data_IF_700916631427
#
_entry.id   IF_700916631427
#
_cell.length_a   1.000
_cell.length_b   1.000
_cell.length_c   1.000
_cell.angle_alpha   90.00
_cell.angle_beta   90.00
_cell.angle_gamma   90.00
#
_symmetry.space_group_name_H-M   'P 1'
#
loop_
_entity.id
_entity.type
_entity.pdbx_description
1 polymer ?
#
# COMPACT_ATOMS: atom_id res chain seq x y z
N UNK A 1 40.68 10.07 39.05
CA UNK A 1 41.24 10.10 38.22
C UNK A 1 41.61 9.66 37.07
N UNK A 2 40.62 9.01 36.08
CA UNK A 2 41.51 8.33 34.87
C UNK A 2 42.26 7.39 34.98
N UNK A 3 41.87 6.04 34.22
CA UNK A 3 40.75 5.92 33.20
C UNK A 3 41.54 4.25 32.93
N UNK A 4 40.88 2.96 33.06
CA UNK A 4 41.02 1.52 32.79
C UNK A 4 39.99 1.01 31.37
N UNK A 5 40.19 1.60 30.31
CA UNK A 5 39.26 0.96 29.13
C UNK A 5 41.02 0.71 27.87
N UNK A 6 40.26 -0.45 27.48
CA UNK A 6 41.55 -1.33 26.40
C UNK A 6 42.64 -2.29 26.55
N UNK A 7 42.06 -3.27 26.89
CA UNK A 7 42.97 -4.91 25.72
C UNK A 7 42.28 -5.99 26.01
N UNK A 8 41.08 -5.94 25.41
CA UNK A 8 40.44 -7.51 25.37
C UNK A 8 39.89 -7.25 23.39
N UNK A 9 40.77 -7.39 22.66
CA UNK A 9 40.66 -7.46 21.42
C UNK A 9 41.71 -8.61 21.04
N UNK A 10 41.59 -9.19 20.39
CA UNK A 10 42.61 -10.33 19.95
C UNK A 10 42.85 -11.42 20.56
N UNK A 11 41.64 -12.13 20.71
CA UNK A 11 41.51 -13.47 20.75
C UNK A 11 40.76 -14.52 20.03
N UNK A 12 40.75 -14.15 18.62
CA UNK A 12 39.66 -15.02 18.11
C UNK A 12 40.10 -14.79 16.41
N UNK A 13 41.10 -14.80 16.31
CA UNK A 13 41.59 -14.89 14.64
C UNK A 13 42.22 -16.52 14.36
N UNK A 14 41.71 -17.46 14.21
CA UNK A 14 42.00 -19.05 14.08
C UNK A 14 40.95 -19.89 13.69
N UNK A 15 41.30 -20.46 12.72
CA UNK A 15 40.17 -21.88 12.40
C UNK A 15 38.47 -21.25 11.94
N UNK A 16 38.80 -20.47 11.20
CA UNK A 16 37.93 -20.73 9.47
C UNK A 16 38.46 -20.43 7.97
N UNK A 17 39.27 -21.21 7.70
CA UNK A 17 39.60 -21.05 6.86
C UNK A 17 40.30 -22.69 5.87
N UNK A 18 39.63 -23.68 6.17
CA UNK A 18 39.89 -24.38 5.69
C UNK A 18 38.37 -25.83 4.98
N UNK A 19 37.65 -25.34 4.21
CA UNK A 19 36.41 -26.01 3.70
C UNK A 19 36.18 -25.54 2.43
N UNK A 20 37.53 -25.04 1.60
CA UNK A 20 37.14 -24.78 0.12
C UNK A 20 37.78 -25.48 -0.81
N UNK A 21 38.22 -26.47 -0.74
CA UNK A 21 38.28 -27.24 -1.82
C UNK A 21 38.58 -29.16 -1.70
N UNK A 22 37.13 -29.68 -1.48
CA UNK A 22 36.71 -30.88 -2.21
C UNK A 22 35.30 -30.79 -2.64
N UNK A 23 35.03 -31.68 -3.64
CA UNK A 23 33.92 -32.29 -4.13
C UNK A 23 33.28 -31.50 -5.51
N UNK A 24 34.04 -31.43 -6.22
CA UNK A 24 33.89 -30.78 -8.08
C UNK A 24 34.29 -32.74 -8.57
N UNK A 25 32.59 -33.10 -8.15
CA UNK A 25 32.32 -34.89 -8.61
C UNK A 25 31.13 -34.91 -9.13
N UNK A 26 30.52 -34.93 -10.18
CA UNK A 26 29.36 -36.29 -10.72
C UNK A 26 28.58 -36.79 -9.70
N UNK A 27 27.33 -36.35 -9.80
CA UNK A 27 25.99 -37.38 -9.71
C UNK A 27 25.51 -37.10 -11.16
N UNK A 28 25.41 -37.70 -12.48
CA UNK A 28 23.89 -37.49 -13.06
C UNK A 28 23.13 -38.91 -12.49
N UNK A 29 22.04 -38.89 -12.25
CA UNK A 29 20.60 -39.88 -12.43
C UNK A 29 19.52 -39.17 -12.89
N UNK A 30 18.81 -39.93 -13.85
CA UNK A 30 17.79 -39.50 -14.92
C UNK A 30 16.50 -40.01 -13.74
N UNK A 31 15.22 -39.53 -13.73
CA UNK A 31 13.45 -39.64 -14.15
C UNK A 31 12.83 -39.06 -14.88
N UNK A 32 13.22 -39.71 -16.58
CA UNK A 32 11.81 -39.61 -17.16
C UNK A 32 10.58 -40.19 -16.43
N UNK A 33 9.45 -38.71 -16.69
CA UNK A 33 7.88 -39.49 -17.19
C UNK A 33 7.00 -38.31 -16.61
N UNK A 34 7.20 -37.57 -17.74
CA UNK A 34 5.62 -36.82 -17.76
C UNK A 34 4.51 -37.27 -18.76
N UNK A 35 4.14 -38.31 -18.46
CA UNK A 35 2.79 -38.57 -19.09
C UNK A 35 1.86 -37.75 -18.56
N UNK A 36 1.13 -37.11 -19.08
CA UNK A 36 0.04 -36.84 -20.26
C UNK A 36 -0.87 -36.28 -20.43
N UNK A 37 -1.11 -36.24 -22.09
CA UNK A 37 -2.36 -35.50 -22.82
C UNK A 37 -2.78 -33.76 -22.17
N UNK A 38 -2.57 -32.95 -23.51
CA UNK A 38 -3.28 -31.97 -23.22
C UNK A 38 -3.12 -31.61 -24.98
N UNK A 39 -3.51 -31.94 -26.03
CA UNK A 39 -3.45 -31.81 -27.54
C UNK A 39 -3.80 -30.44 -27.43
N UNK A 40 -2.94 -29.50 -28.13
CA UNK A 40 -3.19 -28.14 -28.34
C UNK A 40 -1.90 -27.36 -29.41
N UNK A 41 -2.32 -27.47 -30.62
CA UNK A 41 -1.73 -27.14 -31.41
C UNK A 41 -0.44 -25.63 -31.58
N UNK A 42 0.72 -26.12 -31.63
CA UNK A 42 1.95 -24.97 -31.90
C UNK A 42 3.09 -25.98 -32.01
N UNK A 43 3.56 -25.75 -32.77
CA UNK A 43 5.17 -26.38 -33.75
C UNK A 43 6.50 -25.99 -32.61
N UNK A 44 7.00 -26.85 -32.99
CA UNK A 44 8.34 -26.64 -32.01
C UNK A 44 9.08 -25.37 -31.95
N UNK A 45 8.76 -25.11 -30.43
CA UNK A 45 10.09 -24.01 -30.05
C UNK A 45 9.43 -22.79 -29.69
N UNK A 46 8.08 -22.82 -29.80
CA UNK A 46 7.46 -21.51 -29.19
C UNK A 46 6.83 -22.48 -27.41
N UNK A 47 7.73 -21.16 -26.66
CA UNK A 47 6.68 -21.14 -25.66
C UNK A 47 5.22 -20.28 -25.44
N UNK A 48 4.28 -21.02 -25.18
CA UNK A 48 2.73 -20.18 -24.87
C UNK A 48 3.13 -18.66 -24.62
N UNK A 49 3.29 -17.51 -25.47
CA UNK A 49 3.59 -16.06 -25.22
C UNK A 49 2.42 -15.85 -23.44
N UNK A 50 3.83 -15.62 -22.44
CA UNK A 50 2.82 -15.50 -21.77
C UNK A 50 2.55 -14.02 -21.59
N UNK A 51 1.93 -13.57 -20.82
CA UNK A 51 1.88 -12.09 -20.98
C UNK A 51 2.89 -11.03 -20.60
N UNK A 52 3.53 -11.66 -20.43
CA UNK A 52 5.16 -10.97 -19.81
C UNK A 52 6.42 -11.01 -20.83
N UNK A 53 5.94 -11.57 -22.09
CA UNK A 53 6.40 -12.01 -23.12
C UNK A 53 6.46 -11.10 -24.26
N UNK A 54 4.97 -10.94 -24.22
CA UNK A 54 4.24 -10.00 -24.87
C UNK A 54 4.60 -8.36 -24.50
N UNK A 55 4.60 -8.34 -22.92
CA UNK A 55 5.44 -6.71 -22.21
C UNK A 55 6.36 -6.64 -22.76
N UNK A 56 7.71 -7.13 -22.94
CA UNK A 56 8.72 -7.39 -22.93
C UNK A 56 8.94 -6.62 -24.31
N UNK A 57 8.14 -6.88 -25.24
CA UNK A 57 8.00 -6.16 -26.29
C UNK A 57 7.45 -5.17 -26.68
N UNK A 58 6.49 -4.60 -26.09
CA UNK A 58 5.56 -3.63 -25.91
C UNK A 58 6.71 -2.01 -24.94
N UNK A 59 6.72 -0.96 -26.14
CA UNK A 59 6.96 0.10 -25.53
C UNK A 59 6.71 0.58 -24.28
N UNK A 60 7.95 1.45 -23.53
CA UNK A 60 7.47 1.47 -22.01
C UNK A 60 6.94 2.99 -22.48
N UNK A 61 5.01 2.62 -22.27
CA UNK A 61 4.29 3.76 -22.11
C UNK A 61 3.38 3.60 -21.18
N UNK A 62 3.16 4.78 -20.53
CA UNK A 62 1.96 4.55 -19.44
C UNK A 62 1.13 3.43 -19.23
N UNK A 63 0.66 3.65 -19.88
CA UNK A 63 -0.72 2.17 -20.20
C UNK A 63 0.28 0.90 -19.88
N UNK A 64 1.09 0.54 -20.34
CA UNK A 64 1.76 -0.89 -20.04
C UNK A 64 1.86 -0.98 -19.26
N UNK A 65 2.94 0.25 -18.96
CA UNK A 65 3.11 0.32 -16.67
C UNK A 65 2.12 -0.22 -16.19
N UNK A 66 0.98 0.43 -16.39
CA UNK A 66 -0.41 0.38 -15.56
C UNK A 66 -0.66 -1.38 -16.15
N UNK A 67 -1.11 -2.24 -17.07
CA UNK A 67 -0.95 -3.29 -17.06
C UNK A 67 -0.01 -4.05 -16.44
N UNK A 68 1.32 -3.98 -16.04
CA UNK A 68 2.29 -4.64 -15.81
C UNK A 68 1.91 -4.33 -14.18
N UNK A 69 1.41 -3.43 -13.69
CA UNK A 69 1.04 -3.37 -12.30
C UNK A 69 0.07 -3.78 -11.71
N UNK A 70 -1.35 -4.03 -12.41
CA UNK A 70 -2.62 -5.14 -12.66
C UNK A 70 -2.03 -6.48 -12.49
N UNK A 71 -0.80 -7.16 -13.25
CA UNK A 71 -0.71 -8.02 -13.40
C UNK A 71 0.27 -8.33 -11.83
N UNK A 72 0.93 -7.32 -11.77
CA UNK A 72 1.85 -7.76 -10.21
C UNK A 72 0.18 -7.44 -8.90
N UNK A 73 -0.16 -6.85 -8.93
CA UNK A 73 -1.15 -7.04 -8.33
C UNK A 73 -1.99 -8.04 -7.74
N UNK A 74 -2.29 -8.94 -9.17
CA UNK A 74 -2.54 -10.31 -9.31
C UNK A 74 -1.82 -11.81 -8.06
N UNK A 75 -0.73 -11.22 -8.93
CA UNK A 75 0.36 -11.80 -8.06
C UNK A 75 0.71 -11.89 -6.78
N UNK A 76 0.18 -10.30 -6.18
CA UNK A 76 0.42 -9.98 -4.74
C UNK A 76 1.77 -8.99 -4.59
N UNK A 77 2.47 -9.37 -5.60
CA UNK A 77 3.52 -8.39 -5.95
C UNK A 77 3.75 -7.05 -5.61
N UNK A 78 2.74 -6.71 -4.64
CA UNK A 78 2.83 -5.20 -4.47
C UNK A 78 4.27 -4.03 -4.30
N UNK A 79 5.17 -4.73 -3.70
CA UNK A 79 6.57 -4.04 -3.77
C UNK A 79 7.01 -3.48 -5.56
N UNK A 80 6.53 -4.19 -6.48
CA UNK A 80 6.67 -4.29 -7.82
C UNK A 80 5.56 -3.46 -8.89
N UNK A 81 4.53 -3.88 -7.74
CA UNK A 81 2.87 -2.85 -8.38
C UNK A 81 3.55 -1.70 -8.03
N UNK A 82 3.98 -1.01 -7.29
CA UNK A 82 3.92 0.70 -6.70
C UNK A 82 5.28 0.67 -7.51
N UNK A 83 6.54 0.11 -8.22
CA UNK A 83 7.08 0.48 -8.75
C UNK A 83 6.95 1.24 -10.38
N UNK A 84 5.62 -0.10 -10.61
CA UNK A 84 5.13 0.36 -11.99
C UNK A 84 4.74 1.17 -12.15
N UNK A 85 3.19 1.53 -11.25
CA UNK A 85 2.26 2.56 -11.00
C UNK A 85 2.96 3.85 -10.97
N UNK A 86 4.03 4.28 -9.95
CA UNK A 86 5.23 5.47 -10.26
C UNK A 86 5.44 5.78 -11.46
N UNK A 87 5.91 4.74 -12.28
CA UNK A 87 6.22 4.80 -14.04
C UNK A 87 5.15 5.41 -14.60
N UNK A 88 3.86 4.41 -14.44
CA UNK A 88 2.77 5.02 -15.12
C UNK A 88 2.58 6.43 -15.12
N UNK A 89 2.50 6.86 -13.58
CA UNK A 89 2.32 8.24 -13.37
C UNK A 89 2.97 9.27 -14.16
N UNK A 90 4.09 9.02 -14.26
CA UNK A 90 4.91 9.69 -14.67
C UNK A 90 4.89 10.22 -16.07
N UNK A 91 3.86 9.67 -16.82
CA UNK A 91 3.55 9.99 -18.42
C UNK A 91 2.31 10.01 -18.20
N UNK A 92 1.34 9.55 -17.43
CA UNK A 92 0.20 10.06 -16.97
C UNK A 92 -0.13 10.29 -15.93
N UNK A 93 -0.39 11.49 -15.31
CA UNK A 93 -0.65 11.58 -14.03
C UNK A 93 -1.76 12.41 -13.52
N UNK A 94 -2.56 12.19 -14.52
CA UNK A 94 -3.89 12.30 -14.51
C UNK A 94 -5.55 11.42 -14.56
N UNK A 95 -4.55 10.17 -14.52
CA UNK A 95 -5.43 8.73 -14.00
C UNK A 95 -5.92 8.61 -12.62
N UNK A 96 -7.41 8.28 -12.35
CA UNK A 96 -7.25 8.21 -11.27
C UNK A 96 -7.56 7.09 -10.54
N UNK A 97 -7.58 6.25 -11.71
CA UNK A 97 -7.57 4.67 -11.09
C UNK A 97 -6.11 4.39 -10.96
N UNK A 98 -5.24 4.44 -11.55
CA UNK A 98 -3.80 4.63 -11.10
C UNK A 98 -3.64 4.97 -10.29
N UNK A 99 -4.03 6.16 -9.33
CA UNK A 99 -4.15 6.79 -7.76
C UNK A 99 -4.84 5.78 -6.99
N UNK A 100 -5.76 5.46 -7.65
CA UNK A 100 -7.02 4.64 -6.84
C UNK A 100 -5.96 3.00 -6.45
N UNK A 101 -4.84 2.58 -7.77
CA UNK A 101 -4.27 1.14 -7.16
C UNK A 101 -3.16 1.71 -7.07
N UNK A 102 -2.59 2.36 -6.50
CA UNK A 102 -1.38 2.99 -5.67
C UNK A 102 -1.88 3.35 -4.30
N UNK A 103 -2.79 3.84 -3.68
CA UNK A 103 -3.48 3.76 -2.22
C UNK A 103 -3.79 2.34 -2.09
N UNK A 104 -4.41 1.40 -3.23
CA UNK A 104 -4.61 -0.06 -2.59
C UNK A 104 -3.31 -1.13 -2.19
N UNK A 105 -1.80 -0.70 -3.24
CA UNK A 105 -0.87 -1.47 -2.99
C UNK A 105 0.26 -1.44 -1.75
N UNK A 106 -0.31 0.59 -1.31
CA UNK A 106 0.43 0.72 -0.30
C UNK A 106 -0.40 0.62 0.90
N UNK A 107 -1.91 0.27 1.09
CA UNK A 107 -2.33 0.12 2.15
C UNK A 107 -1.89 -1.36 2.42
N UNK A 108 -1.69 -2.45 1.47
CA UNK A 108 -1.26 -3.95 1.33
C UNK A 108 0.13 -3.64 1.90
N UNK A 109 1.09 -2.99 1.61
CA UNK A 109 2.43 -3.26 2.08
C UNK A 109 2.41 -2.91 3.55
N UNK A 110 1.22 -1.73 3.87
CA UNK A 110 1.52 -1.49 5.40
C UNK A 110 1.02 -2.16 6.35
N UNK A 111 -0.05 -3.37 5.53
CA UNK A 111 -0.66 -4.33 5.90
C UNK A 111 0.33 -5.69 6.92
N UNK A 112 1.04 -5.67 5.56
CA UNK A 112 2.27 -6.80 5.56
C UNK A 112 3.58 -6.46 6.42
N UNK A 113 4.16 -5.33 6.60
CA UNK A 113 4.94 -4.74 7.51
C UNK A 113 4.52 -4.12 8.72
N UNK A 114 5.22 -5.00 10.23
CA UNK A 114 4.92 -4.77 11.27
C UNK A 114 5.05 -3.30 11.77
N UNK A 115 5.88 -2.67 11.28
CA UNK A 115 6.28 -1.25 11.25
C UNK A 115 5.65 -0.65 10.58
N UNK A 116 4.45 0.49 10.62
CA UNK A 116 4.16 1.65 9.49
C UNK A 116 4.66 2.55 9.59
N UNK A 117 5.51 2.91 8.65
CA UNK A 117 6.58 3.82 8.13
C UNK A 117 5.47 5.23 7.95
N UNK A 118 5.95 6.34 8.77
CA UNK A 118 5.26 7.20 9.11
C UNK A 118 5.21 7.95 6.89
N UNK A 119 6.24 7.94 6.66
CA UNK A 119 6.40 8.10 5.27
C UNK A 119 5.20 7.66 4.13
N UNK A 120 5.31 6.24 4.00
CA UNK A 120 4.44 5.28 3.53
C UNK A 120 2.74 6.34 3.27
N UNK A 121 2.63 6.32 5.07
CA UNK A 121 1.38 6.12 5.55
C UNK A 121 1.05 7.59 4.77
N UNK A 122 1.79 8.63 5.24
CA UNK A 122 1.57 9.87 4.73
C UNK A 122 1.09 9.57 3.15
N UNK A 123 1.69 9.01 2.31
CA UNK A 123 1.32 8.86 0.91
C UNK A 123 0.43 8.13 1.13
N UNK A 124 0.10 7.02 1.20
CA UNK A 124 -1.48 5.93 0.96
C UNK A 124 -2.66 7.12 1.44
N UNK A 125 -2.39 8.28 2.69
CA UNK A 125 -3.66 9.12 2.83
C UNK A 125 -3.99 10.24 1.76
N UNK A 126 -2.75 10.49 1.56
CA UNK A 126 -2.49 11.30 -0.16
C UNK A 126 -3.31 11.15 -1.19
N UNK A 127 -2.87 9.88 -1.74
CA UNK A 127 -3.73 9.03 -2.64
C UNK A 127 -5.00 8.90 -2.36
N UNK A 128 -5.60 8.48 -0.99
CA UNK A 128 -6.93 8.03 -0.77
C UNK A 128 -7.81 9.08 -1.12
N UNK A 129 -7.12 10.56 -0.67
CA UNK A 129 -7.47 11.94 -0.83
C UNK A 129 -7.92 12.37 -2.07
N UNK A 130 -6.85 11.74 -3.12
CA UNK A 130 -6.89 12.97 -4.49
C UNK A 130 -8.37 11.68 -5.14
N UNK A 131 -7.90 10.39 -4.61
CA UNK A 131 -9.63 9.99 -5.12
C UNK A 131 -10.85 9.60 -4.36
N UNK A 132 -10.74 10.57 -3.51
CA UNK A 132 -12.17 11.03 -2.57
C UNK A 132 -12.43 12.37 -3.28
N UNK A 133 -11.70 13.20 -3.54
CA UNK A 133 -12.05 14.12 -4.29
C UNK A 133 -12.22 14.70 -5.78
N UNK A 134 -11.42 13.38 -6.40
CA UNK A 134 -11.32 13.32 -7.57
C UNK A 134 -10.54 14.87 -8.06
N UNK A 135 -9.77 14.81 -7.77
CA UNK A 135 -8.74 15.92 -7.41
C UNK A 135 -7.71 16.06 -8.80
N UNK A 136 -7.47 14.66 -9.24
CA UNK A 136 -7.29 14.14 -10.89
C UNK A 136 -7.82 13.86 -11.83
N UNK A 137 -7.40 13.72 -13.32
CA UNK A 137 -8.36 13.44 -14.33
C UNK A 137 -9.40 14.36 -14.96
N UNK A 138 -10.38 13.48 -15.76
CA UNK A 138 -10.85 14.50 -16.90
C UNK A 138 -12.09 15.56 -15.73
N UNK A 139 -12.36 14.76 -14.41
CA UNK A 139 -13.03 15.67 -13.83
C UNK A 139 -12.55 16.49 -12.62
N UNK A 140 -11.11 16.61 -12.80
CA UNK A 140 -10.62 18.14 -12.35
C UNK A 140 -11.24 18.97 -12.51
N UNK A 141 -11.73 19.96 -11.22
CA UNK A 141 -12.26 21.03 -11.69
C UNK A 141 -13.68 21.27 -11.44
N UNK A 142 -14.67 19.95 -11.66
CA UNK A 142 -16.22 19.63 -11.09
C UNK A 142 -16.34 20.00 -9.37
N UNK A 143 -15.52 19.85 -8.67
CA UNK A 143 -15.26 20.49 -7.39
C UNK A 143 -14.81 21.86 -6.79
N UNK A 144 -15.36 22.72 -6.61
CA UNK A 144 -14.51 24.14 -5.74
C UNK A 144 -13.61 23.72 -5.73
N UNK A 145 -12.20 24.53 -5.70
CA UNK A 145 -10.88 24.67 -4.82
C UNK A 145 -10.30 23.20 -3.91
N UNK A 146 -9.91 22.48 -4.34
CA UNK A 146 -9.00 21.20 -3.25
C UNK A 146 -10.76 20.26 -3.11
N UNK A 147 -11.30 20.11 -3.88
CA UNK A 147 -12.54 18.98 -3.60
C UNK A 147 -13.79 19.16 -3.29
N UNK A 148 -13.93 21.11 -2.37
CA UNK A 148 -14.98 21.59 -1.86
C UNK A 148 -15.93 21.49 -2.98
N UNK A 149 -17.16 20.99 -3.24
CA UNK A 149 -18.22 21.62 -4.01
C UNK A 149 -19.51 22.22 -2.84
N UNK A 150 -19.71 23.56 -3.02
CA UNK A 150 -20.82 24.19 -2.24
C UNK A 150 -22.26 24.08 -2.37
N UNK A 151 -22.74 22.87 -3.89
CA UNK A 151 -23.77 22.20 -3.88
C UNK A 151 -23.03 21.03 -4.25
N UNK A 152 -23.21 20.48 -2.26
CA UNK A 152 -23.18 19.22 -2.84
C UNK A 152 -23.36 18.05 -4.24
N UNK A 153 -22.27 17.58 -4.85
CA UNK A 153 -22.20 17.31 -6.02
C UNK A 153 -22.50 15.67 -6.05
N UNK A 154 -22.97 14.91 -5.46
CA UNK A 154 -23.08 13.76 -4.56
C UNK A 154 -24.21 13.24 -6.47
N UNK A 155 -25.01 13.97 -6.45
CA UNK A 155 -25.57 13.69 -7.72
C UNK A 155 -24.53 13.57 -9.14
N UNK A 156 -23.69 13.82 -8.86
CA UNK A 156 -22.89 13.23 -10.14
C UNK A 156 -21.65 12.89 -9.91
N UNK A 157 -21.04 12.96 -8.62
CA UNK A 157 -19.98 12.23 -8.21
C UNK A 157 -20.32 10.76 -8.29
N UNK A 158 -19.21 10.28 -8.65
CA UNK A 158 -19.31 8.80 -8.40
C UNK A 158 -19.54 8.14 -7.27
N UNK A 159 -20.12 8.01 -6.73
CA UNK A 159 -20.66 7.87 -5.05
C UNK A 159 -19.65 6.24 -5.02
N UNK A 160 -19.62 5.47 -5.69
CA UNK A 160 -18.84 4.45 -5.63
C UNK A 160 -17.58 4.49 -5.13
N UNK A 161 -16.95 4.97 -6.11
CA UNK A 161 -15.22 5.22 -5.90
C UNK A 161 -15.20 6.20 -4.91
N UNK A 162 -16.04 7.42 -4.79
CA UNK A 162 -15.53 8.30 -3.61
C UNK A 162 -16.20 7.58 -2.49
N UNK A 163 -16.94 6.74 -2.18
CA UNK A 163 -17.50 6.27 -0.94
C UNK A 163 -16.52 5.10 -0.63
N UNK A 164 -15.91 4.47 -0.85
CA UNK A 164 -15.05 3.08 -1.20
C UNK A 164 -13.84 3.99 -0.75
N UNK A 165 -13.32 5.37 -1.03
CA UNK A 165 -12.04 6.25 -0.86
C UNK A 165 -12.72 6.87 0.86
N UNK A 166 -13.78 6.89 1.12
CA UNK A 166 -14.34 7.50 2.14
C UNK A 166 -13.56 6.56 3.54
N UNK A 167 -14.03 5.09 3.26
CA UNK A 167 -14.28 3.97 3.92
C UNK A 167 -12.79 3.66 4.28
N UNK A 168 -12.45 3.43 3.43
CA UNK A 168 -10.48 3.37 2.73
C UNK A 168 -9.71 4.46 4.16
N UNK A 169 -10.37 5.49 4.23
CA UNK A 169 -9.47 6.74 5.22
C UNK A 169 -9.67 6.47 6.83
N UNK A 170 -11.44 6.00 6.68
CA UNK A 170 -11.82 5.61 7.87
C UNK A 170 -11.17 4.42 8.39
N UNK A 171 -10.90 3.62 7.34
CA UNK A 171 -10.76 2.43 8.21
C UNK A 171 -8.75 2.14 8.77
N UNK A 172 -8.36 3.21 8.00
CA UNK A 172 -6.62 3.90 7.71
C UNK A 172 -6.33 4.39 9.01
N UNK A 173 -7.25 5.60 9.13
CA UNK A 173 -6.84 6.64 9.91
C UNK A 173 -7.78 7.03 11.27
N UNK A 174 -8.94 6.27 11.34
CA UNK A 174 -10.06 6.22 12.70
C UNK A 174 -10.87 7.53 12.62
N UNK A 175 -10.82 8.25 11.17
CA UNK A 175 -11.46 9.93 11.35
C UNK A 175 -11.98 9.79 9.76
N UNK A 176 -12.83 10.88 9.72
CA UNK A 176 -13.28 11.11 8.20
C UNK A 176 -13.05 12.62 7.93
N UNK A 177 -12.36 12.75 6.67
CA UNK A 177 -11.75 14.23 5.99
C UNK A 177 -13.17 15.10 6.28
N UNK A 178 -13.29 16.61 7.01
CA UNK A 178 -14.42 17.44 7.01
C UNK A 178 -14.58 18.05 5.58
N UNK A 179 -15.49 17.97 5.34
CA UNK A 179 -15.69 18.50 3.62
C UNK A 179 -15.14 20.23 3.84
N UNK A 180 -14.64 21.09 4.64
CA UNK A 180 -14.44 22.11 4.48
C UNK A 180 -12.78 22.14 5.11
N UNK A 181 -12.05 21.14 4.78
CA UNK A 181 -10.45 20.97 5.55
C UNK A 181 -10.22 20.33 4.25
N UNK A 182 -8.75 21.35 4.15
CA UNK A 182 -7.63 20.77 2.77
C UNK A 182 -6.84 19.64 3.27
N UNK A 183 -6.65 18.81 2.15
CA UNK A 183 -5.97 17.76 2.37
C UNK A 183 -4.56 17.70 3.52
N UNK A 184 -3.74 18.77 3.07
CA UNK A 184 -2.52 18.96 3.85
C UNK A 184 -2.98 19.39 5.41
N UNK A 185 -3.91 19.68 5.90
CA UNK A 185 -4.61 19.55 7.23
C UNK A 185 -5.34 18.37 7.84
N UNK A 186 -5.78 17.73 7.11
CA UNK A 186 -6.20 16.47 7.28
C UNK A 186 -5.11 15.54 7.81
N UNK A 187 -4.11 15.94 6.58
CA UNK A 187 -3.02 15.01 6.51
C UNK A 187 -1.96 15.27 7.98
N UNK A 188 -2.05 16.26 8.50
CA UNK A 188 -1.78 16.72 9.54
C UNK A 188 -2.31 16.77 10.85
N UNK A 189 -3.24 16.36 10.84
CA UNK A 189 -4.17 15.63 11.37
C UNK A 189 -4.14 14.37 12.25
N UNK A 190 -4.34 13.47 10.90
CA UNK A 190 -4.53 12.30 11.34
C UNK A 190 -2.25 11.48 11.48
N UNK A 191 -1.47 12.28 10.76
CA UNK A 191 -0.19 11.86 11.04
C UNK A 191 0.70 12.16 12.19
N UNK A 192 -0.34 12.60 13.49
CA UNK A 192 0.17 12.77 14.99
C UNK A 192 0.98 11.75 15.30
N UNK A 193 2.04 11.78 15.80
CA UNK A 193 2.53 10.95 17.03
C UNK A 193 1.23 10.53 18.04
N UNK A 194 1.04 9.39 18.52
CA UNK A 194 0.22 9.26 19.24
C UNK A 194 0.97 9.43 20.79
N UNK A 195 0.16 11.07 21.20
CA UNK A 195 0.86 11.52 22.68
C UNK A 195 0.68 10.43 23.80
N UNK A 196 1.60 9.42 24.43
CA UNK A 196 1.65 9.09 25.04
C UNK A 196 0.90 9.39 26.55
N UNK A 197 0.26 10.26 26.68
CA UNK A 197 -0.25 11.16 28.16
C UNK A 197 -1.71 11.82 27.54
N UNK A 198 -2.64 10.25 27.88
CA UNK A 198 -4.03 10.97 27.15
C UNK A 198 -4.39 11.06 28.69
N UNK A 199 -4.52 12.49 29.25
CA UNK A 199 -5.62 12.66 30.03
C UNK A 199 -7.35 12.81 29.98
N UNK A 200 -7.98 11.58 30.20
CA UNK A 200 -8.87 11.50 30.40
C UNK A 200 -9.81 12.10 31.77
N UNK A 201 -10.50 12.73 31.43
CA UNK A 201 -11.69 12.87 32.83
C UNK A 201 -12.70 12.14 32.67
N UNK A 202 -12.71 11.13 33.65
CA UNK A 202 -13.40 10.25 34.14
C UNK A 202 -14.99 11.29 34.63
N UNK A 203 -15.79 11.11 33.61
CA UNK A 203 -17.32 11.71 34.41
C UNK A 203 -18.24 10.53 34.76
N UNK A 204 -18.35 10.23 35.84
CA UNK A 204 -19.53 9.08 36.57
C UNK A 204 -20.37 9.97 36.47
N UNK A 205 -21.36 9.35 35.97
CA UNK A 205 -22.72 9.59 35.54
C UNK A 205 -23.24 9.27 37.26
N UNK A 206 -24.28 10.21 37.35
CA UNK A 206 -25.19 10.73 38.74
C UNK A 206 -25.75 9.51 38.84
N UNK A 207 -25.71 8.72 40.11
CA UNK A 207 -26.59 7.51 40.17
C UNK A 207 -27.88 8.31 40.15
N UNK A 208 -28.96 7.27 39.34
CA UNK A 208 -30.45 7.56 39.51
C UNK A 208 -30.33 7.14 40.96
N UNK A 209 -31.72 8.51 41.30
CA UNK A 209 -32.21 8.28 42.47
C UNK A 209 -33.60 7.42 42.43
N UNK A 210 -33.40 6.32 43.24
CA UNK A 210 -34.74 5.54 43.65
C UNK A 210 -35.72 6.34 44.41
N UNK A 211 -36.56 6.54 43.90
CA UNK A 211 -38.22 7.58 43.98
C UNK A 211 -38.78 5.90 45.07
N UNK A 212 -38.58 6.01 45.92
CA UNK A 212 -38.89 5.46 46.80
C UNK A 212 -40.29 6.29 47.42
N UNK A 213 -41.31 5.78 46.43
CA UNK A 213 -42.88 6.80 46.88
C UNK A 213 -43.56 5.76 47.83
N UNK A 214 -43.83 5.54 48.76
CA UNK A 214 -44.57 5.00 49.22
C UNK A 214 -46.02 6.06 50.14
N UNK A 215 -46.84 5.69 49.35
CA UNK A 215 -48.09 6.14 49.09
C UNK A 215 -48.88 4.91 49.56
N UNK A 216 -49.71 5.66 50.93
CA UNK A 216 -50.76 4.59 52.05
C UNK A 216 -51.84 4.34 51.37
#
# INVERSE_FOLDING_TARGET
MISAKTSTMIRRISAVASCLLAAFTLQLLPASAQDSSGVGYYSAGYRPIQNEDFLGLAHNTPETYLFRAEVAINHQQWGQAVKFLRKSMKGNDDDIDTHKYLAICLEKQMDEESDRDPGKFKECVKEWLIVLRNTKGAEKGLTFKNGLSPTNNRKWEDEQTSGMARQHLKELTGQEPKRWETNDKFIARVSKPAEENVSAKVVSKKPAALQSGIDQ
#
